data_IF_689282698325
#
_entry.id   IF_689282698325
#
_cell.length_a   1.000
_cell.length_b   1.000
_cell.length_c   1.000
_cell.angle_alpha   90.00
_cell.angle_beta   90.00
_cell.angle_gamma   90.00
#
_symmetry.space_group_name_H-M   'P 1'
#
loop_
_entity.id
_entity.type
_entity.pdbx_description
1 polymer ?
#
# COMPACT_ATOMS: atom_id res chain seq x y z
N UNK A 1 -21.09 11.07 -19.38
CA UNK A 1 -20.06 10.51 -19.51
C UNK A 1 -20.42 10.18 -17.89
N UNK A 2 -19.58 9.03 -17.33
CA UNK A 2 -19.60 8.96 -15.74
C UNK A 2 -18.74 9.75 -15.04
N UNK A 3 -19.65 10.18 -13.60
CA UNK A 3 -19.12 11.45 -12.81
C UNK A 3 -17.88 10.29 -11.94
N UNK A 4 -17.17 11.30 -11.48
CA UNK A 4 -16.00 10.58 -10.27
C UNK A 4 -16.81 10.21 -9.47
N UNK A 5 -16.69 8.86 -9.18
CA UNK A 5 -17.29 8.11 -7.59
C UNK A 5 -16.38 7.72 -6.43
N UNK A 6 -16.49 9.43 -5.69
CA UNK A 6 -15.87 9.42 -4.50
C UNK A 6 -15.98 8.29 -3.55
N UNK A 7 -17.06 7.69 -3.54
CA UNK A 7 -18.03 7.05 -2.11
C UNK A 7 -17.46 5.23 -3.07
N UNK A 8 -17.60 5.12 -4.24
CA UNK A 8 -16.87 4.24 -4.62
C UNK A 8 -15.57 3.56 -4.39
N UNK A 9 -14.84 4.90 -4.78
CA UNK A 9 -13.44 4.62 -4.53
C UNK A 9 -13.06 4.11 -2.96
N UNK A 10 -13.63 5.61 -1.95
CA UNK A 10 -13.58 4.96 -0.71
C UNK A 10 -13.92 3.74 -0.14
N UNK A 11 -15.38 3.21 -1.10
CA UNK A 11 -15.43 1.71 -0.32
C UNK A 11 -14.44 0.96 -1.25
N UNK A 12 -13.68 0.77 -2.48
CA UNK A 12 -12.90 0.08 -2.83
C UNK A 12 -11.55 0.00 -1.78
N UNK A 13 -10.89 1.19 -1.10
CA UNK A 13 -9.70 1.39 -1.24
C UNK A 13 -10.27 1.16 0.87
N UNK A 14 -11.07 0.77 1.32
CA UNK A 14 -11.70 0.38 2.77
C UNK A 14 -11.51 -0.71 2.29
N UNK A 15 -12.14 -1.56 1.23
CA UNK A 15 -12.26 -2.72 1.15
C UNK A 15 -11.00 -3.56 1.37
N UNK A 16 -10.06 -2.86 0.49
CA UNK A 16 -8.35 -3.35 0.71
C UNK A 16 -8.23 -3.28 2.04
N UNK A 17 -7.72 -2.36 2.33
CA UNK A 17 -7.44 -2.02 4.26
C UNK A 17 -7.95 -3.14 5.06
N UNK A 18 -9.68 -3.34 4.92
CA UNK A 18 -9.80 -4.47 5.35
C UNK A 18 -9.86 -5.83 5.47
N UNK A 19 -9.58 -5.92 4.07
CA UNK A 19 -8.86 -7.13 3.91
C UNK A 19 -7.47 -7.50 3.96
N UNK A 20 -6.70 -6.71 4.34
CA UNK A 20 -5.12 -6.46 5.04
C UNK A 20 -5.61 -6.69 6.41
N UNK A 21 -6.37 -6.18 6.95
CA UNK A 21 -6.30 -6.09 8.30
C UNK A 21 -6.76 -7.62 8.86
N UNK A 22 -7.68 -8.05 8.07
CA UNK A 22 -8.12 -9.36 8.41
C UNK A 22 -7.19 -10.88 8.24
N UNK A 23 -6.05 -10.81 7.28
CA UNK A 23 -4.86 -11.27 7.29
C UNK A 23 -4.07 -10.51 8.38
N UNK A 24 -4.33 -10.08 8.98
CA UNK A 24 -3.26 -9.56 10.03
C UNK A 24 -1.76 -8.91 9.58
N UNK A 25 -1.80 -8.49 7.58
CA UNK A 25 -0.63 -7.74 7.68
C UNK A 25 -0.48 -6.28 8.09
N UNK A 26 -2.18 -5.66 8.57
CA UNK A 26 -2.17 -4.53 9.43
C UNK A 26 -2.96 -4.43 10.32
N UNK A 27 -2.40 -3.60 11.48
CA UNK A 27 -3.24 -3.65 12.88
C UNK A 27 -4.23 -2.79 12.57
N UNK A 28 -5.65 -2.93 12.73
CA UNK A 28 -6.69 -1.96 12.55
C UNK A 28 -6.59 -0.66 13.37
N UNK A 29 -5.79 -0.96 14.24
CA UNK A 29 -5.56 0.78 14.66
C UNK A 29 -4.68 1.72 13.93
N UNK A 30 -3.59 1.08 12.92
CA UNK A 30 -3.69 1.94 11.98
C UNK A 30 -4.46 2.69 10.56
N UNK A 31 -5.56 1.43 10.37
CA UNK A 31 -6.70 2.46 9.58
C UNK A 31 -7.40 3.55 10.24
N UNK A 32 -7.79 4.74 9.73
CA UNK A 32 -8.36 5.94 10.17
C UNK A 32 -9.41 6.05 9.17
N UNK A 33 -10.50 6.67 9.40
CA UNK A 33 -11.97 6.25 8.72
C UNK A 33 -11.94 8.34 8.73
N UNK A 34 -12.53 8.52 7.43
CA UNK A 34 -12.85 10.01 7.48
C UNK A 34 -14.20 10.45 8.48
N UNK A 35 -14.04 11.19 8.50
CA UNK A 35 -13.88 12.83 8.93
C UNK A 35 -11.83 12.60 9.33
N UNK A 36 -11.06 13.33 8.54
CA UNK A 36 -9.45 13.60 8.81
C UNK A 36 -9.49 14.91 8.30
N UNK A 37 -8.42 15.93 9.13
CA UNK A 37 -7.60 17.14 9.00
C UNK A 37 -6.94 16.63 7.85
N UNK A 38 -6.85 17.97 6.64
CA UNK A 38 -5.67 17.64 5.35
C UNK A 38 -5.53 19.00 5.50
N UNK A 39 -4.22 19.45 5.45
CA UNK A 39 -3.92 21.20 5.00
C UNK A 39 -4.56 21.13 3.19
N UNK A 40 -5.51 22.04 3.40
CA UNK A 40 -6.21 22.39 2.27
C UNK A 40 -5.30 23.29 1.40
N UNK A 41 -4.57 24.23 2.35
CA UNK A 41 -3.76 25.30 1.20
C UNK A 41 -2.71 24.95 1.03
N UNK A 42 -1.66 24.21 2.14
CA UNK A 42 -0.79 23.24 1.34
C UNK A 42 -1.09 22.45 0.11
N UNK A 43 -2.18 21.81 0.04
CA UNK A 43 -2.24 20.96 -0.84
C UNK A 43 -2.97 21.75 -2.08
N UNK A 44 -3.26 22.64 -1.88
CA UNK A 44 -3.65 23.73 -3.13
C UNK A 44 -2.29 24.28 -3.86
N UNK A 45 -1.57 24.45 -2.63
CA UNK A 45 0.04 25.08 -2.92
C UNK A 45 0.94 23.93 -3.62
N UNK A 46 0.59 22.90 -3.61
CA UNK A 46 1.05 21.73 -4.41
C UNK A 46 0.59 21.53 -5.97
N UNK A 47 -0.37 22.17 -5.74
CA UNK A 47 -0.82 21.99 -7.64
C UNK A 47 -2.09 21.14 -7.33
N UNK A 48 -2.79 20.86 -6.27
CA UNK A 48 -3.83 19.80 -6.38
C UNK A 48 -5.37 20.85 -6.70
N UNK A 49 -5.73 20.08 -7.44
CA UNK A 49 -7.51 20.15 -7.31
C UNK A 49 -8.37 20.26 -6.24
N UNK A 50 -9.44 21.15 -6.31
CA UNK A 50 -10.70 21.22 -5.33
C UNK A 50 -11.06 19.83 -5.22
N UNK A 51 -11.15 19.34 -6.58
CA UNK A 51 -12.01 17.66 -6.53
C UNK A 51 -10.97 16.77 -5.82
N UNK A 52 -9.39 17.09 -6.01
CA UNK A 52 -9.18 15.78 -5.27
C UNK A 52 -8.84 16.11 -3.84
N UNK A 53 -8.34 17.39 -3.46
CA UNK A 53 -8.65 17.55 -2.10
C UNK A 53 -10.42 16.86 -1.13
N UNK A 54 -11.01 17.48 -1.97
CA UNK A 54 -12.75 16.96 -1.57
C UNK A 54 -12.40 15.59 -1.80
N UNK A 55 -12.13 14.60 -2.44
CA UNK A 55 -11.79 13.37 -2.76
C UNK A 55 -11.12 12.74 -1.34
N UNK A 56 -9.47 13.17 -0.93
CA UNK A 56 -8.96 13.03 -0.06
C UNK A 56 -9.44 13.17 0.96
N UNK A 57 -10.11 14.13 1.44
CA UNK A 57 -10.98 13.54 2.54
C UNK A 57 -12.36 12.82 2.76
N UNK A 58 -12.39 12.36 1.95
CA UNK A 58 -13.30 11.04 2.01
C UNK A 58 -12.94 9.76 1.93
N UNK A 59 -11.32 9.83 1.96
CA UNK A 59 -10.99 8.32 1.39
C UNK A 59 -10.16 8.07 2.89
N UNK A 60 -10.46 6.26 3.04
CA UNK A 60 -9.62 5.97 4.24
C UNK A 60 -8.25 5.97 4.09
N UNK A 61 -7.16 6.59 5.45
CA UNK A 61 -5.90 6.16 5.13
C UNK A 61 -5.39 4.99 6.07
N UNK A 62 -3.97 5.18 5.69
CA UNK A 62 -3.47 4.46 6.84
C UNK A 62 -2.36 4.90 7.59
N UNK A 63 -2.29 5.36 8.59
CA UNK A 63 -1.88 6.51 9.65
C UNK A 63 -0.58 5.87 9.82
N UNK A 64 0.76 6.38 9.07
CA UNK A 64 2.02 6.21 9.23
C UNK A 64 2.54 6.32 9.73
N UNK A 65 2.66 7.48 11.05
CA UNK A 65 3.12 8.27 12.21
C UNK A 65 3.62 6.95 12.85
N UNK A 66 2.91 6.04 13.59
CA UNK A 66 3.30 5.04 14.73
C UNK A 66 4.28 4.23 13.82
N UNK A 67 5.46 3.75 15.07
CA UNK A 67 6.77 3.19 14.91
C UNK A 67 6.83 1.70 14.30
N UNK A 68 7.50 1.67 13.06
CA UNK A 68 7.83 0.37 12.05
C UNK A 68 7.35 0.94 10.59
N UNK A 69 7.22 2.12 10.20
CA UNK A 69 6.96 2.79 8.79
C UNK A 69 7.50 1.55 8.25
N UNK A 70 8.61 1.27 8.27
CA UNK A 70 9.21 0.05 7.01
C UNK A 70 8.41 -1.33 7.08
N UNK A 71 7.56 -1.51 7.82
CA UNK A 71 6.36 -2.79 7.64
C UNK A 71 5.13 -2.22 7.15
N UNK A 72 4.51 -1.33 6.94
CA UNK A 72 3.20 -0.56 6.26
C UNK A 72 3.43 -0.81 4.63
N UNK A 73 3.24 -2.08 4.22
CA UNK A 73 3.46 -2.58 2.58
C UNK A 73 1.67 -3.25 2.83
N UNK A 74 1.44 -2.39 1.65
CA UNK A 74 -0.38 -2.87 0.93
C UNK A 74 -0.34 -3.55 0.55
N UNK A 75 1.17 -3.68 -0.77
CA UNK A 75 1.11 -4.86 -1.95
C UNK A 75 2.94 -5.09 -2.09
N UNK A 76 3.24 -5.61 -2.71
CA UNK A 76 5.29 -5.76 -2.92
C UNK A 76 5.42 -4.73 -3.01
N UNK A 77 6.53 -4.48 -1.99
CA UNK A 77 7.48 -2.73 -2.27
C UNK A 77 6.33 -1.65 -2.40
N UNK A 78 5.45 -1.58 -1.92
CA UNK A 78 3.85 -0.61 -2.01
C UNK A 78 3.63 -0.16 -0.83
N UNK A 79 3.71 1.11 -0.98
CA UNK A 79 3.23 1.51 0.65
C UNK A 79 2.87 2.44 0.36
N UNK A 80 1.61 2.55 1.31
CA UNK A 80 0.09 3.55 1.38
C UNK A 80 0.74 5.07 1.60
N UNK A 81 0.18 5.97 0.67
CA UNK A 81 0.30 7.69 0.98
C UNK A 81 -0.51 8.23 2.33
N UNK A 82 0.28 8.43 3.03
CA UNK A 82 -0.36 9.22 4.01
C UNK A 82 -0.48 10.79 3.45
N UNK A 83 -1.52 10.98 3.25
CA UNK A 83 -2.19 12.29 2.65
C UNK A 83 -2.94 13.13 3.50
N UNK A 84 -2.65 12.73 4.80
CA UNK A 84 -2.91 14.11 5.82
C UNK A 84 -2.01 14.58 6.45
N UNK A 85 -0.51 14.53 5.71
CA UNK A 85 0.85 15.23 6.26
C UNK A 85 1.24 16.16 5.51
N UNK A 86 2.18 16.63 5.25
CA UNK A 86 2.64 17.34 4.58
C UNK A 86 3.50 16.66 3.26
N UNK A 87 4.45 16.00 3.78
CA UNK A 87 5.03 14.94 3.31
C UNK A 87 4.69 14.02 2.71
N UNK A 88 2.93 13.21 3.09
CA UNK A 88 2.41 12.43 1.72
C UNK A 88 1.97 13.40 0.44
N UNK A 89 1.47 14.65 1.14
CA UNK A 89 0.86 15.16 -0.22
C UNK A 89 2.28 15.61 -1.13
N UNK A 90 3.33 16.10 -0.41
CA UNK A 90 4.41 16.14 -1.68
C UNK A 90 4.63 15.31 -1.97
N UNK A 91 5.20 14.20 -1.68
CA UNK A 91 5.71 12.68 -2.44
C UNK A 91 4.82 12.49 -3.45
N UNK A 92 3.60 12.91 -3.30
CA UNK A 92 2.67 12.32 -4.25
C UNK A 92 2.64 12.89 -5.32
N UNK A 93 3.17 14.01 -5.92
CA UNK A 93 3.40 15.16 -6.64
C UNK A 93 4.59 14.82 -7.17
N UNK A 94 5.60 14.69 -6.49
CA UNK A 94 7.07 14.85 -6.62
C UNK A 94 7.34 13.39 -8.18
N UNK A 95 7.76 13.84 -9.12
CA UNK A 95 7.42 12.62 -10.23
C UNK A 95 9.34 12.03 -10.13
N UNK A 96 10.08 12.44 -9.21
CA UNK A 96 11.45 11.39 -8.91
C UNK A 96 10.76 10.38 -7.96
N UNK A 97 9.85 10.98 -6.35
CA UNK A 97 9.54 10.02 -5.80
C UNK A 97 8.62 8.97 -6.41
N UNK A 98 7.64 9.36 -7.48
CA UNK A 98 7.19 8.70 -8.38
C UNK A 98 7.79 7.48 -9.13
N UNK A 99 9.45 7.75 -8.69
CA UNK A 99 9.89 7.13 -10.19
C UNK A 99 9.25 6.98 -11.98
N UNK A 100 8.98 8.30 -12.12
CA UNK A 100 8.13 8.39 -13.36
C UNK A 100 9.14 8.58 -14.57
N UNK A 101 10.45 8.55 -14.25
CA UNK A 101 11.48 8.74 -15.10
C UNK A 101 12.10 7.47 -14.36
N UNK A 102 12.75 6.83 -15.59
CA UNK A 102 13.86 6.14 -15.31
C UNK A 102 14.37 5.91 -17.08
N UNK A 103 13.59 6.63 -17.84
CA UNK A 103 13.42 5.91 -19.28
C UNK A 103 14.14 7.17 -20.09
N UNK A 104 14.26 8.41 -19.98
CA UNK A 104 14.33 9.32 -21.00
C UNK A 104 15.09 10.33 -20.23
N UNK A 105 16.04 11.07 -20.51
CA UNK A 105 16.50 12.79 -20.46
C UNK A 105 15.72 13.66 -20.19
N UNK A 106 14.48 13.59 -20.27
CA UNK A 106 13.31 14.65 -20.10
C UNK A 106 13.06 14.57 -18.46
N UNK A 107 13.32 15.81 -17.93
CA UNK A 107 12.56 15.89 -16.51
C UNK A 107 11.35 15.42 -16.29
N UNK A 108 11.22 14.41 -15.98
CA UNK A 108 8.92 14.37 -15.90
C UNK A 108 8.59 15.36 -15.66
N UNK A 109 7.34 15.62 -16.49
CA UNK A 109 6.28 16.47 -15.53
C UNK A 109 5.66 16.01 -14.89
N UNK A 110 5.67 17.44 -13.74
CA UNK A 110 4.83 16.74 -12.22
C UNK A 110 3.10 16.23 -12.91
N UNK A 111 3.07 15.62 -11.72
CA UNK A 111 1.63 14.94 -11.73
C UNK A 111 0.44 16.13 -12.19
N UNK A 112 -0.23 15.45 -13.10
CA UNK A 112 -1.32 16.15 -12.98
C UNK A 112 -2.07 17.34 -11.88
N UNK A 113 -2.31 18.33 -11.57
CA UNK A 113 -3.51 19.00 -10.61
C UNK A 113 -4.64 17.93 -10.60
N UNK A 114 -5.28 17.16 -11.36
CA UNK A 114 -6.21 16.26 -11.04
C UNK A 114 -6.07 14.74 -10.78
N UNK A 115 -4.49 14.17 -10.87
CA UNK A 115 -4.17 13.36 -10.55
C UNK A 115 -3.60 12.99 -8.97
N UNK A 116 -3.49 12.31 -8.36
CA UNK A 116 -3.39 11.74 -7.06
C UNK A 116 -2.94 9.94 -6.68
N UNK A 117 -1.55 10.25 -6.00
CA UNK A 117 -1.18 9.06 -5.87
C UNK A 117 -1.71 8.49 -4.02
N UNK A 118 -2.50 7.24 -4.63
CA UNK A 118 -2.55 6.21 -2.92
C UNK A 118 -1.82 5.51 -2.67
N UNK A 119 -0.67 5.26 -3.41
CA UNK A 119 0.14 4.02 -2.51
C UNK A 119 1.77 4.58 -3.56
N UNK A 120 2.75 4.47 -2.89
CA UNK A 120 4.05 4.21 -3.27
C UNK A 120 4.39 3.13 -3.63
N UNK A 121 4.91 2.93 -5.16
CA UNK A 121 6.05 2.23 -5.33
C UNK A 121 7.48 2.10 -4.48
N UNK A 122 8.18 1.16 -3.90
CA UNK A 122 9.72 1.14 -3.94
C UNK A 122 10.43 0.31 -4.89
N UNK A 123 11.42 0.56 -5.34
CA UNK A 123 12.17 -0.30 -6.25
C UNK A 123 10.84 -1.20 -7.53
N UNK A 124 10.89 -2.42 -7.13
CA UNK A 124 9.83 -3.25 -7.80
C UNK A 124 8.49 -3.07 -7.79
N UNK A 125 8.06 -2.01 -6.75
CA UNK A 125 6.66 -1.95 -6.46
C UNK A 125 5.84 -1.46 -7.39
N UNK A 126 4.01 -1.07 -7.35
CA UNK A 126 3.48 -0.51 -8.36
C UNK A 126 3.12 0.85 -7.47
N UNK A 127 3.17 2.27 -8.13
CA UNK A 127 2.64 3.05 -7.96
C UNK A 127 1.08 2.77 -7.98
N UNK A 128 -0.09 3.40 -7.36
CA UNK A 128 -1.23 3.31 -7.52
C UNK A 128 -2.25 4.91 -7.73
N UNK A 129 -2.03 5.63 -8.84
CA UNK A 129 -2.14 6.58 -9.11
C UNK A 129 -3.62 6.45 -9.39
N UNK A 130 -4.37 7.75 -9.39
CA UNK A 130 -5.97 8.17 -9.41
C UNK A 130 -6.20 9.17 -10.53
N UNK A 131 -6.21 9.29 -11.17
CA UNK A 131 -6.69 10.27 -12.18
C UNK A 131 -8.19 11.11 -12.14
N UNK A 132 -8.56 11.88 -11.23
CA UNK A 132 -9.64 12.31 -10.87
C UNK A 132 -10.25 13.20 -11.79
N UNK A 133 -10.00 13.15 -13.23
CA UNK A 133 -10.48 14.32 -14.48
C UNK A 133 -10.48 13.49 -15.21
N UNK A 134 -10.23 12.24 -15.53
CA UNK A 134 -10.71 11.24 -16.92
C UNK A 134 -10.09 11.46 -18.10
N UNK A 135 -9.01 12.57 -17.68
CA UNK A 135 -8.31 13.08 -19.13
C UNK A 135 -6.99 12.31 -19.26
N UNK A 136 -6.79 11.32 -19.97
CA UNK A 136 -5.53 10.52 -20.60
C UNK A 136 -4.07 11.04 -20.43
N UNK A 137 -3.28 10.71 -19.61
CA UNK A 137 -1.90 10.54 -20.45
C UNK A 137 -1.26 9.85 -19.36
N UNK A 138 -0.36 8.80 -20.01
CA UNK A 138 0.86 8.19 -19.72
C UNK A 138 0.66 6.84 -18.56
N UNK A 139 1.18 5.36 -19.77
CA UNK A 139 1.80 4.58 -18.61
C UNK A 139 1.28 3.73 -17.74
N UNK A 140 0.38 4.02 -16.78
CA UNK A 140 0.04 3.31 -15.84
C UNK A 140 -1.33 2.53 -15.89
N UNK A 141 -1.59 1.55 -15.75
CA UNK A 141 -3.06 0.55 -15.54
C UNK A 141 -3.95 1.48 -15.72
N UNK A 142 -4.69 1.32 -16.68
CA UNK A 142 -5.83 2.20 -17.31
C UNK A 142 -7.19 1.40 -16.78
N UNK A 143 -7.71 2.33 -16.16
CA UNK A 143 -9.31 1.47 -15.76
C UNK A 143 -9.87 2.83 -14.94
N UNK A 144 -11.29 2.16 -14.89
CA UNK A 144 -12.06 3.06 -13.69
C UNK A 144 -11.44 2.60 -12.14
N UNK A 145 -11.28 3.64 -11.70
CA UNK A 145 -9.98 3.81 -10.19
C UNK A 145 -10.71 2.58 -9.08
N UNK A 146 -11.93 2.31 -8.99
CA UNK A 146 -12.88 1.13 -8.05
C UNK A 146 -12.13 0.46 -8.69
N UNK A 147 -12.25 -0.01 -10.17
CA UNK A 147 -12.04 -1.33 -10.75
C UNK A 147 -10.52 -1.44 -10.38
N UNK A 148 -9.79 -0.69 -10.41
CA UNK A 148 -8.23 -1.47 -10.17
C UNK A 148 -7.95 -1.42 -8.79
N UNK A 149 -8.32 -0.52 -8.06
CA UNK A 149 -8.68 -0.84 -6.80
C UNK A 149 -8.78 -2.58 -6.53
N UNK A 150 -10.39 -2.80 -7.04
CA UNK A 150 -10.76 -3.88 -7.46
C UNK A 150 -10.24 -5.02 -7.47
N UNK A 151 -9.46 -4.95 -8.65
CA UNK A 151 -8.38 -5.80 -9.60
C UNK A 151 -7.15 -6.14 -8.59
N UNK A 152 -6.49 -5.07 -8.02
CA UNK A 152 -5.43 -5.52 -7.23
C UNK A 152 -6.12 -5.98 -5.60
N UNK A 153 -7.26 -5.85 -5.21
CA UNK A 153 -7.80 -6.77 -4.27
C UNK A 153 -7.82 -8.03 -4.61
N UNK A 154 -9.01 -8.33 -5.99
CA UNK A 154 -8.71 -9.63 -6.21
C UNK A 154 -7.85 -10.66 -7.08
N UNK A 155 -6.63 -9.75 -7.51
CA UNK A 155 -5.29 -10.57 -7.39
C UNK A 155 -4.35 -10.85 -6.09
N UNK A 156 -4.66 -10.31 -5.27
CA UNK A 156 -4.45 -10.70 -3.76
C UNK A 156 -4.78 -11.51 -3.10
N UNK A 157 -6.20 -11.25 -3.59
CA UNK A 157 -7.56 -12.80 -3.20
C UNK A 157 -6.93 -14.12 -3.76
N UNK A 158 -6.80 -13.84 -4.81
CA UNK A 158 -6.74 -15.07 -5.67
C UNK A 158 -4.89 -15.95 -5.93
N UNK A 159 -3.95 -15.29 -5.21
CA UNK A 159 -2.45 -15.48 -5.33
C UNK A 159 -2.15 -15.00 -6.27
N UNK A 160 -2.77 -14.83 -7.36
CA UNK A 160 -2.34 -14.42 -8.80
C UNK A 160 -1.11 -13.30 -8.94
N UNK A 161 -0.42 -13.19 -7.93
CA UNK A 161 0.70 -11.53 -7.68
C UNK A 161 1.80 -12.61 -7.31
N UNK A 162 2.53 -12.54 -9.13
CA UNK A 162 3.81 -12.30 -9.14
C UNK A 162 3.84 -11.53 -10.49
N UNK A 163 5.13 -11.23 -10.73
CA UNK A 163 6.29 -11.34 -10.93
C UNK A 163 7.37 -10.42 -10.79
N UNK A 164 8.57 -10.03 -10.34
CA UNK A 164 9.83 -11.17 -10.67
C UNK A 164 11.09 -11.13 -9.19
N UNK A 165 11.24 -12.05 -8.97
CA UNK A 165 12.64 -12.50 -8.24
C UNK A 165 12.20 -13.61 -6.66
N UNK A 166 11.96 -14.64 -6.78
CA UNK A 166 12.11 -15.77 -6.22
C UNK A 166 12.34 -16.27 -4.57
N UNK A 167 11.47 -15.12 -3.87
CA UNK A 167 11.37 -15.58 -2.35
C UNK A 167 10.01 -16.16 -2.00
N UNK A 168 8.78 -15.60 -3.15
CA UNK A 168 7.97 -16.51 -3.65
C UNK A 168 6.08 -16.70 -2.14
N UNK A 169 5.22 -16.34 -2.59
CA UNK A 169 4.32 -17.56 -2.63
C UNK A 169 2.90 -16.81 -1.61
N UNK A 170 3.11 -15.66 -1.49
CA UNK A 170 2.08 -14.94 -0.72
C UNK A 170 2.31 -13.30 -0.30
N UNK A 171 1.77 -12.53 -0.75
CA UNK A 171 2.20 -10.82 -0.92
C UNK A 171 2.11 -10.44 0.96
N UNK A 172 3.23 -10.98 1.17
CA UNK A 172 4.17 -10.48 2.91
C UNK A 172 4.26 -8.89 2.55
N UNK A 173 4.29 -8.11 3.36
CA UNK A 173 4.95 -6.89 3.40
C UNK A 173 6.48 -7.54 3.97
N UNK A 174 7.49 -6.71 3.57
CA UNK A 174 9.03 -6.98 4.08
C UNK A 174 8.78 -6.23 5.02
N UNK A 175 8.70 -7.12 5.99
CA UNK A 175 9.08 -6.18 7.60
C UNK A 175 10.74 -6.39 7.45
N UNK A 176 11.24 -5.54 7.23
CA UNK A 176 12.47 -4.78 7.77
C UNK A 176 13.31 -6.00 8.66
N UNK A 177 14.31 -6.28 8.60
CA UNK A 177 14.83 -7.40 9.59
C UNK A 177 14.86 -7.12 10.91
N UNK A 178 14.07 -8.14 11.70
CA UNK A 178 14.06 -7.96 13.66
C UNK A 178 15.79 -7.57 13.68
N UNK A 179 15.73 -6.14 14.25
CA UNK A 179 17.02 -5.88 14.50
C UNK A 179 17.84 -7.13 15.67
N UNK A 180 19.46 -7.39 14.86
CA UNK A 180 20.04 -8.28 15.07
C UNK A 180 20.00 -9.98 14.69
N UNK A 181 18.95 -10.16 13.24
CA UNK A 181 19.16 -11.67 12.53
C UNK A 181 20.19 -10.96 11.73
N UNK A 182 20.92 -12.29 11.64
CA UNK A 182 21.87 -12.50 10.28
C UNK A 182 20.79 -12.43 9.17
N UNK A 183 21.46 -12.18 7.81
CA UNK A 183 20.69 -12.43 6.62
C UNK A 183 20.00 -13.92 6.59
N UNK A 184 20.79 -14.65 6.29
CA UNK A 184 19.86 -16.22 6.27
C UNK A 184 19.05 -16.35 7.46
N UNK A 185 18.80 -16.09 8.84
CA UNK A 185 17.96 -16.18 9.29
C UNK A 185 16.59 -14.96 9.20
N UNK A 186 17.19 -13.84 8.74
CA UNK A 186 15.88 -13.02 8.18
C UNK A 186 15.26 -14.20 7.33
N UNK A 187 15.92 -14.26 6.22
CA UNK A 187 15.52 -15.08 5.39
C UNK A 187 14.24 -16.16 5.42
N UNK A 188 14.92 -17.00 6.28
CA UNK A 188 14.30 -18.36 6.89
C UNK A 188 12.92 -17.91 7.68
N UNK A 189 13.43 -16.84 8.56
CA UNK A 189 11.39 -16.23 9.36
C UNK A 189 10.64 -15.82 8.41
N UNK A 190 11.04 -15.02 7.31
CA UNK A 190 10.22 -14.81 5.82
C UNK A 190 9.53 -15.30 5.35
N UNK A 191 10.28 -17.13 5.40
CA UNK A 191 10.03 -18.01 4.25
C UNK A 191 8.51 -19.00 5.45
N UNK A 192 9.05 -19.08 6.70
CA UNK A 192 8.47 -19.68 7.91
C UNK A 192 7.04 -18.56 8.10
N UNK A 193 6.72 -17.55 7.86
CA UNK A 193 5.48 -16.65 8.10
C UNK A 193 5.19 -16.87 6.68
N UNK A 194 5.70 -16.86 5.65
CA UNK A 194 4.72 -17.19 4.49
C UNK A 194 4.04 -17.98 4.44
N UNK A 195 4.80 -19.62 4.47
CA UNK A 195 4.05 -20.83 4.67
C UNK A 195 3.18 -20.51 5.92
N UNK A 196 2.78 -20.19 6.77
CA UNK A 196 1.98 -19.72 8.22
C UNK A 196 1.36 -18.97 7.50
N UNK A 197 1.06 -18.09 6.16
CA UNK A 197 -0.28 -17.62 6.07
C UNK A 197 -1.37 -18.26 5.24
N UNK A 198 -0.41 -19.32 4.19
CA UNK A 198 -0.80 -20.57 3.29
C UNK A 198 -1.60 -21.73 4.44
N UNK A 199 -0.83 -22.13 5.48
CA UNK A 199 -1.35 -22.90 6.07
C UNK A 199 -2.90 -22.81 7.02
N UNK A 200 -2.44 -20.84 6.98
CA UNK A 200 -3.81 -21.00 7.93
C UNK A 200 -5.22 -20.46 6.99
N UNK A 201 -5.52 -20.63 6.13
CA UNK A 201 -6.23 -20.85 4.49
C UNK A 201 -6.47 -18.94 4.24
N UNK A 202 -5.37 -18.39 3.99
CA UNK A 202 -5.59 -17.44 2.84
C UNK A 202 -6.94 -17.67 1.80
N UNK A 203 -7.74 -16.28 1.23
CA UNK A 203 -7.55 -15.37 2.32
C UNK A 203 -9.06 -14.90 2.62
N UNK A 204 -10.11 -15.98 2.09
CA UNK A 204 -11.29 -15.86 2.70
C UNK A 204 -11.52 -16.98 3.98
N UNK A 205 -10.80 -17.77 4.01
CA UNK A 205 -10.68 -18.50 5.35
C UNK A 205 -9.23 -18.63 6.07
N UNK A 206 -8.86 -17.52 6.47
CA UNK A 206 -7.73 -17.07 7.28
C UNK A 206 -8.28 -17.12 8.34
N UNK A 207 -7.50 -18.43 9.19
CA UNK A 207 -7.44 -18.42 10.43
C UNK A 207 -6.87 -17.31 11.61
N UNK A 208 -7.27 -16.35 11.69
CA UNK A 208 -5.99 -15.00 11.88
C UNK A 208 -5.94 -15.19 13.80
N UNK A 209 -6.66 -15.91 14.26
CA UNK A 209 -5.87 -16.37 16.20
C UNK A 209 -5.03 -17.37 15.70
N UNK A 210 -5.21 -18.53 14.85
CA UNK A 210 -4.23 -19.44 15.14
C UNK A 210 -2.60 -19.17 14.27
N UNK A 211 -2.76 -17.91 13.21
CA UNK A 211 -2.09 -17.45 12.65
C UNK A 211 -0.76 -16.26 13.59
N UNK A 212 -2.15 -15.41 14.49
CA UNK A 212 -0.76 -15.24 15.53
C UNK A 212 -0.14 -15.84 16.17
N UNK A 213 -1.06 -16.86 17.21
CA UNK A 213 -0.41 -17.76 17.96
C UNK A 213 0.83 -18.38 17.19
N UNK A 214 1.02 -19.17 15.88
CA UNK A 214 1.90 -19.27 15.73
C UNK A 214 3.23 -18.71 15.07
N UNK A 215 2.77 -17.53 14.83
CA UNK A 215 3.66 -16.20 14.47
C UNK A 215 4.32 -16.00 15.98
N UNK A 216 3.71 -15.66 16.93
CA UNK A 216 4.25 -15.62 18.03
C UNK A 216 5.32 -16.62 18.32
N UNK A 217 4.93 -17.87 18.22
CA UNK A 217 5.89 -19.34 18.65
C UNK A 217 7.00 -18.79 17.77
N UNK A 218 6.95 -18.56 16.08
CA UNK A 218 8.13 -18.33 15.39
C UNK A 218 8.89 -17.27 15.60
N UNK A 219 8.41 -15.94 16.17
CA UNK A 219 8.91 -14.70 16.56
C UNK A 219 10.30 -14.87 18.09
N UNK A 220 9.49 -15.74 18.75
CA UNK A 220 10.14 -15.83 20.10
C UNK A 220 11.25 -17.14 19.42
N UNK A 221 11.02 -18.28 18.93
CA UNK A 221 12.15 -19.31 18.21
C UNK A 221 13.37 -18.11 17.38
N UNK A 222 13.07 -17.38 16.60
CA UNK A 222 13.36 -16.99 16.06
C UNK A 222 14.53 -15.72 16.84
N UNK A 223 13.99 -15.34 18.26
CA UNK A 223 14.71 -14.21 19.59
C UNK A 223 15.66 -15.30 19.99
N UNK A 224 15.31 -16.44 20.10
CA UNK A 224 16.62 -17.74 21.09
C UNK A 224 17.59 -17.78 20.24
N UNK A 225 17.41 -18.03 19.28
CA UNK A 225 18.77 -18.08 18.15
C UNK A 225 19.84 -16.53 18.02
N UNK A 226 19.22 -15.96 18.71
CA UNK A 226 20.32 -14.81 18.86
C UNK A 226 20.75 -14.87 19.76
N UNK A 227 20.75 -15.05 20.88
CA UNK A 227 21.63 -15.73 22.59
C UNK A 227 22.26 -16.84 22.23
#
# INVERSE_FOLDING_TARGET
MPELDPDGIAAALLAHYELLIGMRHLPRSRLKLPPHPIDENFARSQGLSDNVISLLKRLPYIDMSQPGHASTVIMYQTFPVDYTTLGGIWNSRDPLSLRISEADDEVPAYVNPWETLLAQAFREGENWMLDCCQYTSRGHRKGDAVEVIRQMTDSLRSLEYTPINISEIAPTPKQLPIAGLTAQDADYFLYAIKALYLDCGWPNNFRGEEFTARKTVLEREAANQMN
#
